data_IF_553808444277
#
_entry.id   IF_553808444277
#
_cell.length_a   1.000
_cell.length_b   1.000
_cell.length_c   1.000
_cell.angle_alpha   90.00
_cell.angle_beta   90.00
_cell.angle_gamma   90.00
#
_symmetry.space_group_name_H-M   'P 1'
#
loop_
_entity.id
_entity.type
_entity.pdbx_description
1 polymer ?
#
# COMPACT_ATOMS: atom_id res chain seq x y z
N UNK A 1 -2.05 3.68 -13.88
CA UNK A 1 -1.69 3.89 -14.64
C UNK A 1 -2.79 4.40 -15.78
N UNK A 2 -4.07 3.40 -15.51
CA UNK A 2 -5.61 3.72 -16.64
C UNK A 2 -6.01 4.51 -16.05
N UNK A 3 -6.03 5.53 -15.24
CA UNK A 3 -6.89 6.69 -14.07
C UNK A 3 -5.91 8.09 -15.23
N UNK A 4 -4.91 7.82 -15.51
CA UNK A 4 -4.96 8.73 -16.52
C UNK A 4 -4.93 8.82 -18.11
N UNK A 5 -6.58 8.80 -18.61
CA UNK A 5 -6.91 8.36 -19.90
C UNK A 5 -6.08 9.39 -20.89
N UNK A 6 -5.97 9.79 -20.78
CA UNK A 6 -5.38 11.77 -21.51
C UNK A 6 -4.24 11.73 -21.98
N UNK A 7 -3.32 11.22 -20.95
CA UNK A 7 -1.99 10.66 -21.31
C UNK A 7 -1.64 9.52 -22.13
N UNK A 8 -0.52 10.53 -22.54
CA UNK A 8 0.29 9.29 -23.50
C UNK A 8 1.75 8.79 -23.06
N UNK A 9 1.58 6.95 -22.95
CA UNK A 9 2.62 6.83 -22.02
C UNK A 9 4.20 6.35 -23.26
N UNK A 10 4.83 7.09 -23.08
CA UNK A 10 5.75 7.62 -23.54
C UNK A 10 7.19 6.94 -23.15
N UNK A 11 7.04 5.38 -22.94
CA UNK A 11 7.98 5.01 -22.21
C UNK A 11 9.71 4.76 -22.74
N UNK A 12 11.05 4.80 -21.72
CA UNK A 12 11.86 4.74 -22.81
C UNK A 12 12.28 3.37 -23.12
N UNK A 13 12.80 3.07 -24.04
CA UNK A 13 13.27 1.87 -24.48
C UNK A 13 14.56 1.25 -23.78
N UNK A 14 14.55 -0.08 -23.64
CA UNK A 14 15.48 -0.60 -22.82
C UNK A 14 17.01 -0.23 -23.30
N UNK A 15 16.81 -0.51 -24.47
CA UNK A 15 18.31 0.48 -25.11
C UNK A 15 18.81 1.86 -24.61
N UNK A 16 17.47 3.18 -24.19
CA UNK A 16 17.64 4.41 -24.34
C UNK A 16 17.87 4.27 -22.71
N UNK A 17 17.36 3.46 -22.12
CA UNK A 17 17.53 3.40 -20.18
C UNK A 17 19.21 2.89 -19.92
N UNK A 18 20.09 2.37 -20.98
CA UNK A 18 21.07 1.81 -20.94
C UNK A 18 22.07 3.08 -21.22
N UNK A 19 21.69 2.83 -22.64
CA UNK A 19 22.71 4.58 -22.65
C UNK A 19 23.01 5.33 -21.64
N UNK A 20 21.57 6.13 -21.14
CA UNK A 20 21.57 6.57 -19.93
C UNK A 20 22.22 6.04 -18.30
N UNK A 21 22.70 4.98 -18.54
CA UNK A 21 23.23 4.65 -17.44
C UNK A 21 22.43 4.18 -16.49
N UNK A 22 21.43 3.57 -16.87
CA UNK A 22 20.16 2.95 -16.23
C UNK A 22 21.08 1.39 -15.81
N UNK A 23 21.23 0.59 -14.64
CA UNK A 23 21.53 -1.00 -14.83
C UNK A 23 19.95 -1.64 -14.77
N UNK A 24 19.74 -1.66 -16.00
CA UNK A 24 19.04 -2.51 -16.95
C UNK A 24 19.04 -3.84 -17.36
N UNK A 25 18.66 -5.38 -17.13
CA UNK A 25 18.59 -6.05 -17.85
C UNK A 25 17.78 -6.31 -19.12
N UNK A 26 18.58 -6.45 -19.95
CA UNK A 26 18.39 -5.88 -21.57
C UNK A 26 17.55 -7.50 -21.73
N UNK A 27 17.81 -8.77 -21.22
CA UNK A 27 17.06 -9.78 -21.94
C UNK A 27 16.07 -10.37 -20.48
N UNK A 28 15.77 -9.45 -20.27
CA UNK A 28 14.29 -9.44 -19.26
C UNK A 28 13.19 -9.66 -20.02
N UNK A 29 12.10 -10.78 -20.14
CA UNK A 29 11.16 -10.94 -20.39
C UNK A 29 9.71 -10.64 -19.45
N UNK A 30 9.14 -9.44 -20.11
CA UNK A 30 8.03 -9.15 -18.84
C UNK A 30 6.96 -9.61 -19.25
N UNK A 31 6.40 -9.70 -17.70
CA UNK A 31 5.11 -10.35 -18.00
C UNK A 31 4.13 -9.61 -18.48
N UNK A 32 3.83 -8.52 -18.85
CA UNK A 32 3.04 -7.89 -19.59
C UNK A 32 3.62 -6.94 -20.53
N UNK A 33 3.85 -6.95 -21.99
CA UNK A 33 4.55 -6.36 -22.63
C UNK A 33 4.27 -5.00 -22.59
N UNK A 34 4.74 -3.50 -23.05
CA UNK A 34 4.36 -2.48 -23.60
C UNK A 34 3.48 -1.94 -23.91
N UNK A 35 3.07 -2.53 -25.27
CA UNK A 35 2.73 -2.59 -26.46
C UNK A 35 1.08 -3.09 -25.93
N UNK A 36 1.13 -4.18 -25.32
CA UNK A 36 -0.11 -5.25 -24.67
C UNK A 36 -0.55 -3.90 -23.37
N UNK A 37 0.58 -2.89 -22.68
CA UNK A 37 0.18 -2.32 -21.80
C UNK A 37 -0.80 -1.25 -22.60
N UNK A 38 0.13 -0.44 -23.47
CA UNK A 38 -0.53 0.57 -24.03
C UNK A 38 -2.14 0.35 -24.72
N UNK A 39 -2.71 -0.77 -24.92
CA UNK A 39 -3.53 -1.19 -25.41
C UNK A 39 -4.62 -1.31 -24.33
N UNK A 40 -4.73 -1.89 -23.59
CA UNK A 40 -4.93 -2.26 -22.07
C UNK A 40 -5.42 -1.22 -21.07
N UNK A 41 -4.70 -0.15 -21.24
CA UNK A 41 -4.66 1.05 -20.02
C UNK A 41 -5.95 1.90 -20.54
N UNK A 42 -6.34 1.74 -21.39
CA UNK A 42 -7.25 3.09 -21.76
C UNK A 42 -9.04 2.77 -21.50
N UNK A 43 -8.82 1.22 -21.35
CA UNK A 43 -10.49 0.56 -21.10
C UNK A 43 -10.18 -0.12 -19.90
N UNK A 44 -9.27 -0.73 -19.20
CA UNK A 44 -9.49 -1.19 -17.69
C UNK A 44 -10.55 -0.67 -16.81
N UNK A 45 -11.34 -1.62 -16.16
CA UNK A 45 -11.44 -0.67 -15.16
C UNK A 45 -10.73 -1.03 -13.78
N UNK A 46 -11.40 -0.63 -12.95
CA UNK A 46 -10.45 -0.70 -11.33
C UNK A 46 -10.11 -1.54 -11.05
N UNK A 47 -11.41 -2.93 -11.24
CA UNK A 47 -11.23 -4.06 -10.90
C UNK A 47 -10.60 -5.11 -11.48
N UNK A 48 -10.50 -4.08 -13.04
CA UNK A 48 -9.59 -5.42 -14.27
C UNK A 48 -7.83 -4.77 -13.71
N UNK A 49 -7.53 -3.63 -13.15
CA UNK A 49 -5.93 -2.86 -13.05
C UNK A 49 -5.99 -4.09 -11.88
N UNK A 50 -6.66 -4.11 -10.65
CA UNK A 50 -6.07 -4.89 -9.15
C UNK A 50 -5.88 -6.22 -9.63
N UNK A 51 -7.10 -7.03 -10.65
CA UNK A 51 -6.56 -8.10 -11.02
C UNK A 51 -5.24 -8.08 -11.92
N UNK A 52 -4.99 -7.77 -12.57
CA UNK A 52 -3.61 -7.83 -13.47
C UNK A 52 -2.72 -7.08 -12.77
N UNK A 53 -2.55 -6.62 -11.45
CA UNK A 53 -1.59 -6.12 -10.85
C UNK A 53 -1.24 -7.26 -10.00
N UNK A 54 -2.16 -7.95 -9.33
CA UNK A 54 -2.07 -9.25 -8.56
C UNK A 54 -2.06 -10.37 -9.18
N UNK A 55 -2.05 -11.01 -11.06
CA UNK A 55 -1.61 -11.55 -11.63
C UNK A 55 -0.28 -11.31 -12.19
N UNK A 56 0.34 -10.21 -12.33
CA UNK A 56 1.66 -9.80 -12.38
C UNK A 56 2.80 -10.24 -11.34
N UNK A 57 2.01 -9.87 -9.98
CA UNK A 57 2.57 -9.83 -8.85
C UNK A 57 2.90 -11.56 -8.40
N UNK A 58 2.00 -12.24 -9.02
CA UNK A 58 2.15 -13.74 -8.99
C UNK A 58 2.86 -14.70 -10.19
N UNK A 59 2.85 -13.83 -10.98
CA UNK A 59 3.95 -14.10 -12.04
C UNK A 59 5.48 -14.29 -11.59
N UNK A 60 5.76 -13.49 -11.20
CA UNK A 60 6.90 -12.99 -10.68
C UNK A 60 7.65 -13.79 -9.72
N UNK A 61 6.32 -13.76 -8.64
CA UNK A 61 6.67 -14.61 -7.56
C UNK A 61 7.01 -16.02 -8.07
N UNK A 62 6.33 -16.86 -9.05
CA UNK A 62 5.91 -18.01 -9.42
C UNK A 62 7.36 -18.09 -10.28
N UNK A 63 8.31 -17.35 -10.62
CA UNK A 63 9.27 -17.48 -11.02
C UNK A 63 10.49 -17.41 -10.02
N UNK A 64 10.88 -17.27 -8.75
CA UNK A 64 11.57 -17.04 -7.55
C UNK A 64 11.09 -17.91 -6.51
N UNK A 65 11.21 -19.01 -7.04
CA UNK A 65 10.66 -19.89 -6.10
C UNK A 65 11.92 -20.80 -4.72
N UNK A 66 13.16 -20.07 -5.32
CA UNK A 66 14.18 -20.36 -4.72
C UNK A 66 14.34 -19.49 -2.83
N UNK A 67 14.58 -20.20 -1.78
CA UNK A 67 14.80 -19.48 -0.76
C UNK A 67 16.09 -19.20 0.01
N UNK A 68 16.80 -18.24 0.59
CA UNK A 68 16.27 -16.70 0.74
C UNK A 68 15.76 -16.15 -0.61
N UNK A 69 14.85 -15.39 -0.70
CA UNK A 69 14.66 -14.64 -2.10
C UNK A 69 13.54 -13.14 -1.48
N UNK A 70 14.39 -12.12 -1.70
CA UNK A 70 13.85 -10.60 -1.46
C UNK A 70 13.67 -10.14 -2.87
N UNK A 71 12.31 -9.38 -3.00
CA UNK A 71 11.77 -8.78 -4.26
C UNK A 71 11.46 -7.93 -4.22
N UNK A 72 12.20 -6.81 -4.39
CA UNK A 72 11.77 -5.14 -4.22
C UNK A 72 11.05 -4.79 -5.50
N UNK A 73 10.05 -4.47 -5.40
CA UNK A 73 8.53 -3.53 -6.39
C UNK A 73 9.08 -2.25 -6.20
N UNK A 74 9.73 -1.63 -7.06
CA UNK A 74 9.62 -0.12 -7.49
C UNK A 74 8.50 0.23 -8.33
N UNK A 75 7.66 1.06 -7.74
CA UNK A 75 6.07 1.18 -8.52
C UNK A 75 5.12 2.25 -8.39
N UNK A 76 4.04 2.71 -8.52
CA UNK A 76 3.69 3.71 -8.31
C UNK A 76 2.20 3.16 -6.77
N UNK A 77 1.59 4.30 -6.45
CA UNK A 77 0.88 4.26 -4.95
C UNK A 77 -0.38 3.14 -5.00
N UNK A 78 -0.88 3.44 -6.43
CA UNK A 78 -2.39 2.31 -6.53
C UNK A 78 -1.60 1.66 -6.64
N UNK A 79 -0.52 0.81 -7.63
CA UNK A 79 0.03 -0.75 -7.56
C UNK A 79 0.53 -1.32 -6.05
N UNK A 80 1.18 0.10 -4.93
CA UNK A 80 1.35 -0.67 -3.90
C UNK A 80 -0.17 -1.77 -2.73
N UNK A 81 -1.21 -0.17 -3.55
CA UNK A 81 -2.34 -0.67 -2.65
C UNK A 81 -3.13 -1.99 -3.49
N UNK A 82 -2.77 -2.35 -4.86
CA UNK A 82 -3.19 -3.53 -5.24
C UNK A 82 -2.43 -4.74 -4.91
N UNK A 83 -1.21 -4.69 -5.00
CA UNK A 83 -0.36 -5.99 -4.51
C UNK A 83 -0.39 -6.15 -3.57
N UNK A 84 -0.69 -4.94 -2.37
CA UNK A 84 -0.82 -5.60 -0.87
C UNK A 84 -1.80 -6.35 -0.40
N UNK A 85 -2.67 -5.82 -0.84
CA UNK A 85 -4.45 -6.67 -0.59
C UNK A 85 -4.81 -7.98 -1.82
N UNK A 86 -3.76 -7.92 -2.55
CA UNK A 86 -3.70 -9.30 -3.44
C UNK A 86 -2.90 -10.28 -2.87
N UNK A 87 -1.36 -9.88 -1.86
CA UNK A 87 -1.29 -11.05 -0.93
C UNK A 87 -1.54 -11.47 0.04
N UNK A 88 -2.41 -10.17 0.71
CA UNK A 88 -2.71 -10.41 1.48
C UNK A 88 -3.89 -10.75 1.50
N UNK A 89 -4.73 -11.23 0.35
CA UNK A 89 -5.97 -11.71 0.33
C UNK A 89 -6.71 -11.03 0.26
N UNK A 90 -7.13 -9.64 0.83
CA UNK A 90 -8.00 -8.58 0.97
C UNK A 90 -8.20 -7.92 -0.39
N UNK A 91 -9.02 -9.00 -0.97
CA UNK A 91 -9.63 -8.48 -2.56
C UNK A 91 -11.39 -8.05 -2.23
N UNK A 92 -11.83 -8.04 -1.26
CA UNK A 92 -13.08 -8.06 -1.40
C UNK A 92 -13.57 -6.69 -0.88
N UNK A 93 -12.84 -5.37 -1.13
CA UNK A 93 -12.76 -4.14 -1.17
C UNK A 93 -11.64 -3.34 -2.18
N UNK A 94 -11.87 -3.31 -3.39
CA UNK A 94 -11.56 -2.64 -4.56
C UNK A 94 -11.93 -1.21 -4.22
N UNK A 95 -11.01 -0.22 -3.96
CA UNK A 95 -11.51 0.98 -3.78
C UNK A 95 -12.21 1.78 -5.02
N UNK A 96 -13.66 2.43 -5.07
CA UNK A 96 -13.85 3.20 -5.65
C UNK A 96 -12.92 4.43 -6.42
N UNK A 97 -13.53 5.28 -7.63
CA UNK A 97 -12.47 5.83 -8.07
C UNK A 97 -12.33 7.19 -7.35
N UNK A 98 -12.96 7.55 -6.43
CA UNK A 98 -12.79 8.85 -5.76
C UNK A 98 -11.71 7.58 -4.45
N UNK A 99 -11.74 7.07 -3.58
CA UNK A 99 -10.53 6.37 -2.66
C UNK A 99 -9.63 6.17 -3.79
N UNK A 100 -9.54 5.77 -4.95
CA UNK A 100 -8.09 5.56 -5.68
C UNK A 100 -7.92 7.00 -5.62
N UNK A 101 -8.02 8.20 -6.55
CA UNK A 101 -7.33 9.16 -6.26
C UNK A 101 -6.91 9.76 -5.26
N UNK A 102 -7.43 9.46 -3.97
CA UNK A 102 -6.84 9.55 -2.61
C UNK A 102 -5.55 9.34 -2.09
N UNK A 103 -5.72 7.34 -2.84
CA UNK A 103 -4.31 6.70 -3.04
C UNK A 103 -2.89 7.08 -2.80
N UNK A 104 -2.78 8.38 -3.21
CA UNK A 104 -1.66 9.11 -3.77
C UNK A 104 -1.20 9.70 -2.23
N UNK A 105 -2.23 10.28 -1.49
CA UNK A 105 -2.25 10.83 -0.43
C UNK A 105 -1.52 10.06 0.63
N UNK A 106 -2.17 8.58 0.85
CA UNK A 106 -1.57 7.75 1.86
C UNK A 106 -0.32 7.27 1.45
N UNK A 107 0.23 7.14 0.35
CA UNK A 107 1.44 6.94 -0.19
C UNK A 107 2.26 7.63 -0.70
N UNK A 108 2.83 8.55 0.10
CA UNK A 108 3.85 9.90 -0.20
C UNK A 108 4.83 8.75 -0.99
N UNK A 109 5.47 9.58 -1.70
CA UNK A 109 6.57 9.37 -2.58
C UNK A 109 7.71 9.23 -2.02
N UNK A 110 8.39 7.71 -2.42
CA UNK A 110 9.07 6.78 -1.06
C UNK A 110 8.50 6.33 -0.46
N UNK A 111 7.40 6.03 -0.21
CA UNK A 111 6.31 5.02 0.73
C UNK A 111 7.17 3.40 0.39
N UNK A 112 7.10 2.50 1.67
CA UNK A 112 7.54 1.26 1.62
C UNK A 112 6.31 0.49 2.41
N UNK A 113 6.08 -0.53 1.61
CA UNK A 113 4.96 -1.68 2.46
C UNK A 113 6.02 -2.88 1.49
N UNK A 114 6.34 -3.50 3.12
CA UNK A 114 6.92 -5.23 3.33
C UNK A 114 6.06 -5.83 3.62
N UNK A 115 6.28 -7.25 2.93
CA UNK A 115 5.23 -8.21 2.90
C UNK A 115 6.49 -9.16 3.13
N UNK A 116 6.09 -10.36 4.43
CA UNK A 116 6.93 -11.64 4.35
C UNK A 116 5.83 -12.43 3.91
N UNK A 117 5.98 -13.75 3.22
CA UNK A 117 5.31 -14.68 3.25
C UNK A 117 6.18 -16.32 4.58
N UNK A 118 4.56 -16.55 5.04
CA UNK A 118 4.89 -17.63 6.03
C UNK A 118 4.69 -18.54 5.14
N UNK A 119 5.69 -19.73 5.13
CA UNK A 119 5.29 -20.70 4.63
C UNK A 119 4.80 -21.94 4.72
N UNK A 120 4.64 -21.93 6.09
CA UNK A 120 3.70 -23.28 6.79
C UNK A 120 2.13 -22.66 6.52
N UNK A 121 1.58 -21.79 6.87
CA UNK A 121 0.07 -21.35 6.70
C UNK A 121 -0.14 -20.63 4.40
N UNK A 122 0.82 -20.22 4.20
CA UNK A 122 0.67 -19.67 2.64
C UNK A 122 0.01 -18.39 2.99
N UNK A 123 0.35 -17.46 3.67
CA UNK A 123 -0.48 -16.09 3.96
C UNK A 123 0.75 -15.09 4.23
N UNK A 124 0.87 -13.68 3.82
CA UNK A 124 1.50 -12.81 3.52
C UNK A 124 1.24 -11.56 4.76
N UNK A 125 2.47 -11.44 5.48
CA UNK A 125 2.09 -10.68 6.67
C UNK A 125 2.83 -9.56 6.61
N UNK A 126 2.18 -7.90 7.13
CA UNK A 126 2.75 -6.84 7.05
C UNK A 126 3.69 -6.96 7.55
N UNK A 127 5.13 -6.64 7.34
CA UNK A 127 6.64 -6.55 8.08
C UNK A 127 6.22 -5.58 8.53
N UNK A 128 6.31 -5.42 10.41
CA UNK A 128 6.12 -4.12 11.30
C UNK A 128 7.33 -3.00 11.44
N UNK A 129 8.68 -3.38 10.41
CA UNK A 129 9.70 -2.73 10.03
C UNK A 129 10.56 -3.08 9.45
N UNK A 130 10.60 -3.62 8.30
CA UNK A 130 11.10 -3.77 7.42
C UNK A 130 12.67 -2.34 7.05
N UNK A 131 11.89 -1.21 7.00
CA UNK A 131 13.08 -0.26 7.17
C UNK A 131 12.80 0.80 8.18
N UNK A 132 13.58 1.15 8.40
CA UNK A 132 13.30 3.00 9.55
C UNK A 132 12.59 3.68 8.80
N UNK A 133 11.52 4.19 9.66
CA UNK A 133 11.09 5.37 8.76
C UNK A 133 11.68 6.72 8.74
N UNK A 134 12.02 6.68 7.03
CA UNK A 134 12.11 8.01 6.89
C UNK A 134 11.18 9.25 6.66
N UNK A 135 11.43 10.09 7.66
CA UNK A 135 10.74 11.29 7.93
C UNK A 135 11.35 12.65 7.40
N UNK A 136 10.81 12.66 6.43
CA UNK A 136 11.45 14.06 5.56
C UNK A 136 10.28 15.02 5.53
N UNK A 137 10.70 16.24 5.50
CA UNK A 137 9.42 17.79 5.57
C UNK A 137 8.03 16.48 5.96
N UNK A 138 7.63 16.22 7.29
CA UNK A 138 6.55 15.69 7.51
C UNK A 138 5.73 14.75 6.99
N UNK A 139 6.19 14.06 6.13
CA UNK A 139 5.86 13.03 5.24
C UNK A 139 6.59 11.58 6.23
N UNK A 140 5.63 10.75 6.56
CA UNK A 140 6.19 9.19 7.08
C UNK A 140 6.07 8.50 5.66
N UNK A 141 7.22 7.67 5.83
CA UNK A 141 6.72 6.40 4.43
C UNK A 141 6.37 5.37 5.50
N UNK A 142 5.78 5.73 6.54
CA UNK A 142 4.87 4.45 7.43
C UNK A 142 3.31 4.83 6.50
N UNK A 143 2.83 4.12 5.64
CA UNK A 143 1.59 4.49 6.04
C UNK A 143 0.54 3.70 6.80
N UNK A 144 -0.02 4.20 7.76
CA UNK A 144 -1.55 4.43 8.10
C UNK A 144 -1.97 2.95 8.77
N UNK A 145 -1.66 1.80 8.59
CA UNK A 145 -2.53 0.75 8.83
C UNK A 145 -2.19 0.62 10.52
N UNK A 146 -1.09 1.56 10.88
CA UNK A 146 -0.97 1.25 11.94
C UNK A 146 -1.23 2.66 12.63
N UNK A 147 -2.04 3.45 12.10
CA UNK A 147 -2.73 4.62 12.46
C UNK A 147 -4.21 4.03 12.68
N UNK A 148 -4.38 3.61 11.75
CA UNK A 148 -6.07 3.22 12.02
C UNK A 148 -6.53 2.59 12.85
N UNK A 149 -5.56 0.82 12.78
CA UNK A 149 -5.49 0.21 13.80
C UNK A 149 -5.39 0.74 15.45
N UNK A 150 -4.62 2.11 15.54
CA UNK A 150 -4.33 2.28 16.97
C UNK A 150 -5.63 3.33 17.18
N UNK A 151 -5.79 3.88 15.56
CA UNK A 151 -7.22 5.03 15.94
C UNK A 151 -8.50 4.14 16.52
N UNK A 152 -8.86 3.26 15.87
CA UNK A 152 -9.79 2.06 16.67
C UNK A 152 -9.79 1.65 17.42
N UNK A 153 -8.19 0.94 17.95
CA UNK A 153 -8.24 0.93 19.31
C UNK A 153 -7.85 1.62 20.67
N UNK A 154 -7.88 3.49 19.79
CA UNK A 154 -7.74 4.15 20.75
C UNK A 154 -9.69 4.59 21.28
N UNK A 155 -10.25 4.40 19.93
CA UNK A 155 -11.81 4.65 20.26
C UNK A 155 -12.32 3.35 21.04
N UNK A 156 -11.90 2.42 20.35
CA UNK A 156 -12.90 1.48 21.63
C UNK A 156 -11.88 1.44 23.15
N UNK A 157 -10.45 1.99 23.14
CA UNK A 157 -10.57 1.93 24.99
C UNK A 157 -11.44 2.62 25.48
N UNK A 158 -11.61 4.53 24.03
CA UNK A 158 -12.37 5.33 25.02
C UNK A 158 -14.00 4.78 25.21
N UNK A 159 -14.44 4.17 24.21
CA UNK A 159 -16.17 3.80 24.96
C UNK A 159 -16.19 2.61 26.12
N UNK A 160 -14.97 2.05 26.21
CA UNK A 160 -14.72 1.31 27.54
C UNK A 160 -14.76 2.09 28.57
N UNK A 161 -13.98 2.83 28.63
CA UNK A 161 -13.57 3.81 29.77
C UNK A 161 -15.07 5.04 29.89
N UNK A 162 -15.67 5.09 29.38
CA UNK A 162 -16.90 5.63 28.84
C UNK A 162 -18.11 4.91 29.81
N UNK A 163 -17.96 3.50 29.13
CA UNK A 163 -19.28 2.75 30.21
C UNK A 163 -18.79 2.50 31.51
N UNK A 164 -16.99 2.27 31.43
CA UNK A 164 -16.29 1.95 33.47
C UNK A 164 -16.99 3.64 33.74
N UNK A 165 -17.10 4.82 33.57
CA UNK A 165 -17.20 6.08 33.77
C UNK A 165 -18.73 6.03 34.18
N UNK A 166 -19.72 5.89 33.23
CA UNK A 166 -20.88 5.84 33.45
C UNK A 166 -21.54 4.93 34.61
N UNK A 167 -20.31 3.63 34.87
CA UNK A 167 -21.31 2.48 36.21
C UNK A 167 -20.02 2.79 37.32
N UNK A 168 -19.11 3.90 38.10
CA UNK A 168 -18.28 3.35 38.81
C UNK A 168 -17.53 5.11 39.15
N UNK A 169 -18.18 6.15 39.81
CA UNK A 169 -17.51 6.85 40.49
C UNK A 169 -16.34 7.96 39.97
N UNK A 170 -16.42 9.02 40.57
CA UNK A 170 -15.67 10.25 40.77
C UNK A 170 -15.12 11.22 39.97
N UNK A 171 -15.87 12.22 39.73
CA UNK A 171 -16.12 13.20 38.55
C UNK A 171 -15.69 13.51 38.32
N UNK A 172 -14.10 14.21 38.87
CA UNK A 172 -12.91 15.31 39.38
C UNK A 172 -12.08 14.79 38.08
N UNK A 173 -11.06 13.81 38.43
CA UNK A 173 -10.06 13.74 37.32
C UNK A 173 -10.25 13.34 36.08
N UNK A 174 -11.84 12.72 35.84
CA UNK A 174 -12.06 12.29 34.43
C UNK A 174 -12.65 13.68 33.56
N UNK A 175 -12.99 14.43 34.45
CA UNK A 175 -13.34 16.03 33.23
C UNK A 175 -12.18 16.72 33.33
N UNK A 176 -10.86 16.56 33.86
CA UNK A 176 -9.51 17.19 33.29
C UNK A 176 -9.32 16.37 32.55
N UNK A 177 -9.37 15.02 32.28
CA UNK A 177 -9.04 14.48 31.01
C UNK A 177 -9.93 14.49 29.96
N UNK A 178 -11.04 14.39 29.94
CA UNK A 178 -12.24 15.17 28.88
C UNK A 178 -11.95 16.70 28.16
N UNK A 179 -11.36 17.64 29.33
CA UNK A 179 -11.20 18.69 29.17
C UNK A 179 -10.01 18.81 28.19
N UNK A 180 -8.73 18.38 28.24
CA UNK A 180 -7.82 18.12 27.67
C UNK A 180 -7.73 17.60 26.66
N UNK A 181 -8.70 16.45 26.45
CA UNK A 181 -8.89 16.04 25.01
C UNK A 181 -9.80 16.61 23.90
N UNK A 182 -10.80 17.73 24.86
CA UNK A 182 -11.84 18.68 23.78
C UNK A 182 -10.13 19.59 22.56
N UNK A 183 -9.08 20.38 23.35
CA UNK A 183 -8.52 20.85 23.22
C UNK A 183 -7.77 20.44 21.58
N UNK A 184 -7.61 18.82 21.67
CA UNK A 184 -6.81 18.25 20.42
C UNK A 184 -8.28 17.51 19.67
N UNK A 185 -9.38 18.58 19.27
CA UNK A 185 -9.99 18.05 18.30
C UNK A 185 -10.16 19.03 17.25
#
# INVERSE_FOLDING_TARGET
MGWYKEENLNFLSTLEMVVQGYEVDPDYFPVISCEDLKTKYKNETIEEYYKRTGDVIGSILSRHTKSPCNILFVVHAPTLDAGSRFLTKKTANVPDENNLKQVGVHYPFGSVVALEENKSDNTWKLMHCALPSISFLDCTNRRIEAQLVTTEEIYRRVDRLREEYENGLDGEEAATAIAEWAEYR
#
